data_IF_467923327835
#
_entry.id   IF_467923327835
#
_cell.length_a   1.000
_cell.length_b   1.000
_cell.length_c   1.000
_cell.angle_alpha   90.00
_cell.angle_beta   90.00
_cell.angle_gamma   90.00
#
_symmetry.space_group_name_H-M   'P 1'
#
loop_
_entity.id
_entity.type
_entity.pdbx_description
1 polymer ?
#
# COMPACT_ATOMS: atom_id res chain seq x y z
N UNK A 1 -8.25 -9.90 -19.31
CA UNK A 1 -7.65 -10.05 -18.35
C UNK A 1 -6.79 -8.17 -18.54
N UNK A 2 -6.92 -7.51 -17.35
CA UNK A 2 -6.03 -6.65 -16.97
C UNK A 2 -4.83 -6.28 -16.76
N UNK A 3 -4.03 -5.42 -17.34
CA UNK A 3 -2.44 -5.76 -17.59
C UNK A 3 -1.92 -4.13 -17.30
N UNK A 4 -0.60 -4.53 -16.21
CA UNK A 4 0.23 -3.43 -15.51
C UNK A 4 1.48 -3.42 -15.59
N UNK A 5 1.99 -2.37 -15.96
CA UNK A 5 3.18 -1.87 -15.23
C UNK A 5 3.51 -2.42 -13.69
N UNK A 6 4.32 -2.96 -13.40
CA UNK A 6 4.25 -3.65 -11.81
C UNK A 6 5.40 -2.60 -11.17
N UNK A 7 4.59 -2.12 -10.14
CA UNK A 7 6.23 -0.57 -9.51
C UNK A 7 5.69 -1.66 -8.23
N UNK A 8 6.84 -2.44 -7.36
CA UNK A 8 7.08 -2.90 -5.95
C UNK A 8 6.97 -2.01 -4.89
N UNK A 9 7.67 -0.73 -5.35
CA UNK A 9 8.61 -0.43 -4.45
C UNK A 9 9.67 -0.47 -3.40
N UNK A 10 10.15 -0.07 -2.71
CA UNK A 10 11.24 -0.63 -2.22
C UNK A 10 11.07 -1.39 -1.28
N UNK A 11 10.23 -1.28 -0.48
CA UNK A 11 9.96 -2.26 0.93
C UNK A 11 9.68 -4.17 0.36
N UNK A 12 8.68 -4.13 -0.19
CA UNK A 12 8.63 -5.45 -0.98
C UNK A 12 9.21 -6.44 -1.14
N UNK A 13 10.60 -5.49 -2.29
CA UNK A 13 11.48 -6.22 -2.48
C UNK A 13 12.63 -6.35 -1.57
N UNK A 14 13.09 -5.41 -0.63
CA UNK A 14 14.09 -5.47 -0.24
C UNK A 14 13.93 -5.26 1.68
N UNK A 15 12.72 -5.72 2.10
CA UNK A 15 12.68 -5.66 3.39
C UNK A 15 11.23 -6.60 4.02
N UNK A 16 10.11 -6.57 2.88
CA UNK A 16 9.09 -7.37 3.27
C UNK A 16 8.54 -8.77 2.24
N UNK A 17 9.47 -9.78 2.15
CA UNK A 17 9.42 -10.27 0.60
C UNK A 17 8.44 -11.18 0.80
N UNK A 18 8.18 -11.49 2.20
CA UNK A 18 6.67 -12.53 2.46
C UNK A 18 5.26 -11.64 1.56
N UNK A 19 5.44 -10.07 1.47
CA UNK A 19 4.66 -9.32 0.63
C UNK A 19 4.48 -9.92 -0.93
N UNK A 20 5.70 -9.86 -1.41
CA UNK A 20 6.37 -9.80 -3.34
C UNK A 20 5.98 -11.48 -3.39
N UNK A 21 6.08 -12.17 -2.24
CA UNK A 21 5.20 -13.58 -3.00
C UNK A 21 4.05 -14.16 -2.63
N UNK A 22 2.95 -13.08 -2.26
CA UNK A 22 1.92 -13.31 -2.52
C UNK A 22 1.22 -12.09 -4.03
N UNK A 23 2.17 -11.27 -3.94
CA UNK A 23 1.59 -10.42 -5.36
C UNK A 23 1.58 -11.46 -6.69
N UNK A 24 2.55 -11.98 -6.84
CA UNK A 24 2.17 -13.15 -8.41
C UNK A 24 1.28 -14.09 -8.41
N UNK A 25 0.98 -14.55 -7.02
CA UNK A 25 -0.04 -15.63 -7.37
C UNK A 25 -1.43 -15.35 -7.03
N UNK A 26 -1.16 -13.91 -6.07
CA UNK A 26 -2.67 -13.42 -6.26
C UNK A 26 -3.47 -12.92 -7.88
N UNK A 27 -2.52 -12.27 -8.78
CA UNK A 27 -3.09 -11.74 -9.63
C UNK A 27 -2.84 -13.17 -10.65
N UNK A 28 -2.63 -13.86 -10.88
CA UNK A 28 -2.37 -15.28 -11.77
C UNK A 28 -3.75 -15.44 -11.10
N UNK A 29 -4.05 -15.97 -10.12
CA UNK A 29 -5.52 -16.07 -9.61
C UNK A 29 -6.81 -15.30 -10.54
N UNK A 30 -6.40 -13.91 -10.53
CA UNK A 30 -7.66 -12.73 -10.36
C UNK A 30 -7.12 -12.49 -12.02
N UNK A 31 -6.32 -13.24 -12.57
CA UNK A 31 -6.30 -12.56 -14.38
C UNK A 31 -5.66 -11.03 -14.34
N UNK A 32 -4.51 -11.08 -13.64
CA UNK A 32 -3.88 -9.25 -13.47
C UNK A 32 -2.48 -9.94 -14.13
N UNK A 33 -2.49 -9.24 -15.01
CA UNK A 33 -0.97 -9.72 -16.05
C UNK A 33 -0.28 -8.46 -15.90
N UNK A 34 0.82 -8.86 -14.57
CA UNK A 34 1.75 -7.75 -14.19
C UNK A 34 3.32 -7.94 -14.96
N UNK A 35 3.26 -6.86 -15.52
CA UNK A 35 4.73 -6.72 -16.63
C UNK A 35 5.55 -5.64 -15.77
N UNK A 36 6.60 -6.25 -15.50
CA UNK A 36 8.37 -5.55 -14.82
C UNK A 36 8.48 -4.22 -15.25
N UNK A 37 8.70 -3.30 -14.64
CA UNK A 37 9.04 -1.79 -15.37
C UNK A 37 10.74 -2.12 -15.01
N UNK A 38 11.31 -2.40 -16.00
CA UNK A 38 13.18 -2.69 -15.97
C UNK A 38 13.48 -1.51 -15.91
N UNK A 39 14.57 -1.10 -15.01
CA UNK A 39 15.08 -0.08 -14.24
C UNK A 39 14.20 0.92 -13.63
N UNK A 40 13.35 0.28 -13.27
CA UNK A 40 12.40 1.04 -12.23
C UNK A 40 13.32 1.48 -10.74
N UNK A 41 13.16 2.40 -10.49
CA UNK A 41 14.07 2.95 -9.11
C UNK A 41 13.13 3.49 -7.95
N UNK A 42 13.95 3.71 -6.86
CA UNK A 42 12.89 4.02 -5.41
C UNK A 42 12.41 5.37 -6.43
N UNK A 43 11.38 5.77 -5.62
CA UNK A 43 10.42 6.84 -5.59
C UNK A 43 11.33 7.90 -4.88
N UNK A 44 11.88 7.81 -4.06
CA UNK A 44 12.37 8.64 -3.36
C UNK A 44 11.56 9.03 -1.62
N UNK A 45 10.40 8.12 -1.97
CA UNK A 45 9.77 8.20 -0.71
C UNK A 45 9.14 9.20 0.05
N UNK A 46 9.24 10.28 -0.62
CA UNK A 46 8.37 11.81 -0.68
C UNK A 46 9.67 12.65 0.58
N UNK A 47 10.80 11.98 1.01
CA UNK A 47 11.56 12.35 2.22
C UNK A 47 12.64 13.61 1.40
N UNK A 48 13.36 13.46 -0.14
CA UNK A 48 13.93 13.79 -0.57
C UNK A 48 13.27 15.26 -1.18
N UNK A 49 12.17 15.44 -1.73
CA UNK A 49 11.45 16.82 -1.55
C UNK A 49 11.77 17.90 -0.25
N UNK A 50 12.55 17.23 0.94
CA UNK A 50 13.01 17.88 1.81
C UNK A 50 14.26 19.19 1.32
N UNK A 51 15.11 18.35 0.57
CA UNK A 51 16.28 18.93 0.37
C UNK A 51 15.68 19.42 -1.02
N UNK A 52 15.49 18.81 -2.41
CA UNK A 52 15.18 18.70 -3.59
C UNK A 52 13.48 18.57 -3.93
N UNK A 53 12.74 19.47 -4.47
CA UNK A 53 11.46 18.91 -4.86
C UNK A 53 11.51 18.32 -6.20
N UNK A 54 12.02 19.40 -7.43
CA UNK A 54 12.76 18.95 -8.87
C UNK A 54 12.86 17.32 -8.13
N UNK A 55 14.21 17.18 -7.68
CA UNK A 55 14.64 15.88 -7.93
C UNK A 55 13.61 14.30 -7.31
N UNK A 56 13.06 15.03 -6.49
CA UNK A 56 11.58 14.02 -6.28
C UNK A 56 10.73 13.86 -7.23
N UNK A 57 10.43 14.95 -7.81
CA UNK A 57 9.34 14.71 -8.94
C UNK A 57 9.65 13.73 -10.14
N UNK A 58 11.29 14.51 -10.46
CA UNK A 58 12.00 13.45 -11.71
C UNK A 58 12.07 11.83 -11.26
N UNK A 59 12.60 11.66 -9.98
CA UNK A 59 12.19 10.03 -10.25
C UNK A 59 10.96 9.40 -10.23
N UNK A 60 10.35 9.53 -9.56
CA UNK A 60 8.73 9.12 -9.56
C UNK A 60 8.58 9.73 -11.70
N UNK A 61 8.20 10.87 -11.61
CA UNK A 61 8.49 10.82 -13.74
C UNK A 61 9.09 10.12 -14.30
N UNK A 62 10.19 9.23 -14.16
CA UNK A 62 11.30 9.16 -14.49
C UNK A 62 10.11 7.47 -14.69
N UNK A 63 10.18 6.70 -13.60
CA UNK A 63 9.52 5.29 -13.30
C UNK A 63 8.16 5.43 -14.10
N UNK A 64 6.99 6.59 -14.38
CA UNK A 64 6.33 6.41 -14.71
C UNK A 64 6.36 7.12 -16.05
N UNK A 65 7.09 7.42 -16.53
CA UNK A 65 7.71 7.20 -18.29
C UNK A 65 7.90 5.95 -18.85
N UNK A 66 8.57 5.33 -17.81
CA UNK A 66 9.41 3.95 -18.32
C UNK A 66 7.89 2.72 -18.40
N UNK A 67 6.54 2.85 -18.04
CA UNK A 67 5.55 2.80 -17.43
C UNK A 67 5.12 3.05 -19.23
N UNK A 68 4.99 4.62 -19.29
CA UNK A 68 4.30 5.25 -20.44
C UNK A 68 4.74 4.95 -21.97
N UNK A 69 6.26 4.44 -21.90
CA UNK A 69 7.12 3.60 -23.22
C UNK A 69 6.22 2.29 -23.37
N UNK A 70 5.80 1.22 -22.59
CA UNK A 70 5.55 0.00 -22.77
C UNK A 70 3.81 0.11 -22.78
N UNK A 71 2.81 1.40 -22.97
CA UNK A 71 1.74 1.74 -22.69
C UNK A 71 1.11 0.80 -21.85
N UNK A 72 1.48 0.99 -20.50
CA UNK A 72 0.44 0.83 -19.21
C UNK A 72 0.86 1.86 -18.41
N UNK A 73 -0.69 1.53 -17.14
CA UNK A 73 -0.63 2.28 -16.05
C UNK A 73 0.66 1.48 -15.42
N UNK A 74 0.71 2.35 -14.26
CA UNK A 74 1.55 1.39 -13.18
C UNK A 74 0.61 0.64 -12.04
N UNK A 75 0.90 -0.21 -11.60
CA UNK A 75 0.06 -1.26 -10.30
C UNK A 75 1.26 -1.21 -9.17
N UNK A 76 0.66 -0.72 -8.09
CA UNK A 76 1.56 -1.05 -7.04
C UNK A 76 0.70 -1.29 -5.84
N UNK A 77 1.69 -1.93 -4.81
CA UNK A 77 0.79 -2.44 -3.39
C UNK A 77 1.01 -1.10 -2.42
N UNK A 78 2.01 -0.17 -2.26
CA UNK A 78 2.49 0.65 -1.45
C UNK A 78 1.61 1.86 -1.74
N UNK A 79 0.70 1.94 -0.70
CA UNK A 79 -0.48 3.46 -0.23
C UNK A 79 0.74 4.46 -0.44
N UNK A 80 1.88 4.76 -0.04
CA UNK A 80 2.53 5.70 0.15
C UNK A 80 3.24 5.71 -1.58
N UNK A 81 3.44 4.95 -2.06
CA UNK A 81 4.07 5.16 -3.12
C UNK A 81 3.59 5.64 -4.28
N UNK A 82 1.86 5.06 -4.43
CA UNK A 82 0.77 5.51 -5.15
C UNK A 82 0.44 6.98 -4.96
N UNK A 83 0.46 7.65 -3.49
CA UNK A 83 0.48 8.87 -3.06
C UNK A 83 1.25 9.47 -3.55
N UNK A 84 2.79 9.70 -3.74
CA UNK A 84 3.81 10.17 -4.50
C UNK A 84 3.55 10.51 -5.55
N UNK A 85 3.16 9.04 -6.64
CA UNK A 85 3.30 9.03 -7.96
C UNK A 85 2.01 10.09 -8.48
N UNK A 86 0.94 9.81 -7.62
CA UNK A 86 -0.53 10.89 -7.96
C UNK A 86 0.14 12.51 -7.72
N UNK A 87 0.87 12.64 -6.59
CA UNK A 87 1.17 14.11 -6.21
C UNK A 87 1.98 14.45 -7.76
N UNK A 88 3.09 13.35 -7.96
CA UNK A 88 3.84 14.51 -9.00
C UNK A 88 3.06 14.29 -10.01
N UNK A 89 2.32 13.60 -10.80
CA UNK A 89 1.19 13.65 -11.88
C UNK A 89 0.64 14.78 -11.50
N UNK A 90 -0.39 15.35 -10.54
CA UNK A 90 -0.69 16.16 -10.36
C UNK A 90 -0.05 17.71 -10.62
N UNK A 91 1.04 17.21 -9.77
CA UNK A 91 2.11 18.82 -9.33
C UNK A 91 2.15 19.11 -11.22
N UNK A 92 2.88 17.99 -12.32
CA UNK A 92 3.20 18.15 -13.39
C UNK A 92 2.16 18.61 -14.58
N UNK A 93 1.16 18.54 -14.33
CA UNK A 93 -0.17 18.69 -15.07
C UNK A 93 -0.70 19.94 -14.59
N UNK A 94 -0.29 20.66 -13.32
CA UNK A 94 -0.54 21.83 -13.41
C UNK A 94 0.22 23.15 -13.22
N UNK A 95 1.50 22.45 -13.52
CA UNK A 95 2.97 23.54 -13.93
C UNK A 95 3.69 22.52 -14.76
N UNK A 96 3.17 23.20 -16.18
CA UNK A 96 4.02 23.65 -17.04
C UNK A 96 5.14 23.36 -17.27
N UNK A 97 5.74 24.68 -16.86
CA UNK A 97 7.18 25.06 -16.04
C UNK A 97 8.31 23.91 -15.65
N UNK A 98 7.44 23.63 -14.54
CA UNK A 98 7.87 22.53 -13.82
C UNK A 98 8.16 21.25 -14.73
N UNK A 99 7.26 20.68 -15.51
CA UNK A 99 7.05 18.90 -16.29
C UNK A 99 8.08 19.93 -17.13
N UNK A 100 8.35 20.83 -18.30
CA UNK A 100 9.12 21.35 -18.94
C UNK A 100 10.93 21.14 -18.24
N UNK A 101 10.92 21.50 -17.23
CA UNK A 101 12.31 21.39 -16.95
C UNK A 101 12.52 19.73 -16.32
N UNK A 102 11.62 19.32 -15.50
CA UNK A 102 11.58 17.72 -15.59
C UNK A 102 12.34 16.49 -16.36
N UNK A 103 10.85 17.11 -17.77
CA UNK A 103 11.28 16.03 -19.00
C UNK A 103 12.55 16.81 -19.25
N UNK A 104 13.41 17.85 -19.76
CA UNK A 104 14.19 18.08 -19.94
C UNK A 104 15.35 17.17 -19.24
N UNK A 105 15.11 17.36 -18.58
CA UNK A 105 16.04 16.72 -16.87
C UNK A 105 16.38 14.86 -17.56
N UNK A 106 14.65 14.46 -17.95
CA UNK A 106 14.55 12.87 -18.00
C UNK A 106 15.52 12.77 -19.62
N UNK A 107 15.01 13.46 -20.17
CA UNK A 107 15.54 13.50 -22.08
C UNK A 107 17.19 13.17 -21.78
N UNK A 108 17.91 14.55 -20.81
CA UNK A 108 19.23 14.10 -20.89
C UNK A 108 19.85 12.74 -20.15
N UNK A 109 19.11 12.32 -19.40
CA UNK A 109 19.89 11.17 -18.19
C UNK A 109 19.55 9.59 -18.80
N UNK A 110 18.40 9.94 -19.36
CA UNK A 110 17.53 8.59 -19.72
C UNK A 110 17.15 8.65 -21.35
N UNK A 111 16.95 9.41 -21.88
CA UNK A 111 16.18 9.51 -22.92
C UNK A 111 14.90 9.43 -23.33
N UNK A 112 13.85 9.35 -22.26
CA UNK A 112 13.04 9.41 -22.36
C UNK A 112 12.16 10.80 -21.58
N UNK A 113 10.98 10.26 -21.40
CA UNK A 113 10.21 12.01 -21.51
C UNK A 113 9.03 11.18 -20.75
N UNK A 114 8.23 12.00 -19.62
CA UNK A 114 7.04 11.61 -19.38
C UNK A 114 5.69 12.84 -19.92
N UNK A 115 4.76 12.26 -20.31
CA UNK A 115 3.75 12.95 -20.99
C UNK A 115 2.38 12.98 -20.61
N UNK A 116 2.52 12.43 -19.58
CA UNK A 116 1.08 12.43 -18.61
C UNK A 116 -0.03 11.25 -18.54
N UNK A 117 0.46 10.40 -19.46
CA UNK A 117 -0.93 8.94 -20.06
C UNK A 117 -0.79 7.96 -19.06
N UNK A 118 0.99 7.31 -18.68
CA UNK A 118 0.56 6.69 -17.67
C UNK A 118 -0.09 7.33 -15.79
N UNK A 119 -0.76 6.19 -15.65
CA UNK A 119 -1.66 6.83 -14.01
C UNK A 119 -1.03 5.46 -13.44
N UNK A 120 -0.66 6.15 -12.03
CA UNK A 120 -0.44 5.53 -10.60
C UNK A 120 -1.74 4.53 -9.97
N UNK A 121 -1.97 3.38 -10.23
CA UNK A 121 -2.80 2.35 -9.50
C UNK A 121 -2.56 1.72 -7.80
N UNK A 122 -3.12 2.05 -7.09
CA UNK A 122 -3.21 0.99 -5.85
C UNK A 122 -3.89 -0.58 -6.13
N UNK A 123 -3.09 -1.35 -5.55
CA UNK A 123 -4.07 -2.96 -5.81
C UNK A 123 -4.82 -3.07 -5.41
N UNK A 124 -5.85 -2.40 -3.85
CA UNK A 124 -7.20 -1.84 -3.40
C UNK A 124 -7.96 -1.45 -4.19
N UNK A 125 -7.62 -0.61 -5.26
CA UNK A 125 -8.46 -0.19 -6.06
C UNK A 125 -8.57 -0.68 -7.45
N UNK A 126 -7.51 -1.69 -7.81
CA UNK A 126 -7.72 -2.92 -8.71
C UNK A 126 -8.71 -3.37 -8.58
N UNK A 127 -8.58 -4.20 -6.84
CA UNK A 127 -9.36 -5.19 -6.52
C UNK A 127 -10.51 -4.77 -6.62
N UNK A 128 -11.04 -3.67 -6.05
CA UNK A 128 -12.23 -3.34 -6.32
C UNK A 128 -13.21 -2.94 -7.64
N UNK A 129 -12.36 -2.15 -8.27
CA UNK A 129 -13.23 -1.11 -9.16
C UNK A 129 -12.63 -2.08 -10.65
N UNK A 130 -11.97 -2.73 -11.07
CA UNK A 130 -11.66 -3.56 -11.91
C UNK A 130 -11.69 -5.24 -12.11
N UNK A 131 -11.32 -5.52 -10.84
CA UNK A 131 -11.88 -7.13 -10.91
C UNK A 131 -13.31 -7.41 -10.62
N UNK A 132 -13.23 -6.62 -9.64
CA UNK A 132 -14.44 -6.48 -8.77
C UNK A 132 -15.01 -7.69 -7.54
N UNK A 133 -15.73 -7.01 -6.30
CA UNK A 133 -15.43 -7.80 -5.02
C UNK A 133 -16.34 -8.94 -5.58
N UNK A 134 -17.74 -9.21 -6.29
CA UNK A 134 -18.37 -10.51 -6.65
C UNK A 134 -17.14 -11.60 -7.21
N UNK A 135 -16.53 -11.00 -8.12
CA UNK A 135 -15.69 -12.06 -8.85
C UNK A 135 -14.49 -12.52 -7.82
N UNK A 136 -13.99 -11.69 -6.61
CA UNK A 136 -13.06 -12.09 -5.76
C UNK A 136 -13.90 -13.14 -4.88
N UNK A 137 -15.39 -12.54 -4.27
CA UNK A 137 -15.99 -13.56 -3.42
C UNK A 137 -16.16 -14.76 -4.56
N UNK A 138 -16.33 -15.11 -5.50
CA UNK A 138 -16.58 -16.31 -5.98
C UNK A 138 -15.29 -17.33 -5.70
N UNK A 139 -13.98 -16.58 -6.01
CA UNK A 139 -12.62 -17.22 -6.07
C UNK A 139 -12.19 -17.29 -4.63
N UNK A 140 -12.82 -17.46 -3.35
CA UNK A 140 -12.55 -17.45 -2.03
C UNK A 140 -12.52 -18.64 -1.77
N UNK A 141 -11.04 -19.42 -1.42
CA UNK A 141 -11.13 -20.77 -0.99
C UNK A 141 -11.01 -20.94 0.68
N UNK A 142 -10.46 -19.77 1.34
CA UNK A 142 -10.13 -19.63 2.73
C UNK A 142 -11.09 -18.29 3.37
N UNK A 143 -12.35 -18.32 4.01
CA UNK A 143 -12.31 -17.51 4.01
C UNK A 143 -11.99 -17.03 5.82
N UNK A 144 -12.36 -15.55 5.76
CA UNK A 144 -11.10 -14.75 7.30
C UNK A 144 -11.90 -15.35 7.89
N UNK A 145 -13.27 -15.28 8.18
CA UNK A 145 -13.61 -15.38 9.64
C UNK A 145 -13.42 -14.98 11.00
N UNK A 146 -12.97 -14.04 10.94
CA UNK A 146 -12.27 -12.81 12.48
C UNK A 146 -12.58 -11.34 11.76
N UNK A 147 -12.39 -11.26 13.27
CA UNK A 147 -12.37 -9.06 12.97
C UNK A 147 -10.99 -8.72 12.25
N UNK A 148 -11.34 -8.25 11.64
CA UNK A 148 -10.11 -8.03 10.68
C UNK A 148 -10.31 -6.12 10.71
N UNK A 149 -9.37 -5.40 11.62
CA UNK A 149 -8.70 -3.84 11.43
C UNK A 149 -8.43 -3.77 9.66
N UNK A 150 -9.28 -2.46 8.72
CA UNK A 150 -8.10 -1.82 8.00
C UNK A 150 -7.63 -0.88 7.90
N UNK A 151 -6.34 -1.04 8.28
CA UNK A 151 -5.23 0.36 7.72
C UNK A 151 -4.88 1.02 6.53
N UNK A 152 -5.78 1.96 6.07
CA UNK A 152 -5.19 2.33 4.42
C UNK A 152 -3.92 3.51 4.73
N UNK A 153 -3.65 3.56 5.82
CA UNK A 153 -3.10 5.39 6.20
C UNK A 153 -3.13 5.81 5.10
N UNK A 154 -2.57 7.21 5.61
CA UNK A 154 -2.66 8.93 5.22
C UNK A 154 -2.54 8.80 3.68
N UNK A 155 -1.74 8.05 2.34
CA UNK A 155 -1.38 8.41 1.52
C UNK A 155 -2.64 8.14 0.80
N UNK A 156 -3.42 7.68 0.60
CA UNK A 156 -4.61 7.10 -0.60
C UNK A 156 -5.85 8.05 0.13
N UNK A 157 -5.21 9.09 1.33
CA UNK A 157 -6.71 9.99 1.89
C UNK A 157 -6.39 11.33 0.99
N UNK A 158 -6.00 11.70 -0.37
CA UNK A 158 -5.90 13.21 -0.86
C UNK A 158 -6.54 12.84 -2.05
N UNK A 159 -7.19 13.77 -2.45
CA UNK A 159 -7.84 13.79 -4.18
C UNK A 159 -7.28 13.62 -5.02
N UNK A 160 -6.94 12.76 -5.96
CA UNK A 160 -6.66 12.20 -7.02
C UNK A 160 -5.53 10.69 -6.58
N UNK A 161 -6.09 10.49 -5.10
CA UNK A 161 -5.03 9.34 -4.82
C UNK A 161 -5.86 8.39 -4.17
N UNK A 162 -7.36 8.51 -4.40
CA UNK A 162 -8.29 7.61 -3.57
C UNK A 162 -9.32 6.97 -4.20
N UNK A 163 -8.88 7.60 -5.96
CA UNK A 163 -9.53 6.83 -7.15
C UNK A 163 -11.35 6.83 -6.51
N UNK A 164 -12.05 6.35 -6.87
CA UNK A 164 -13.80 6.58 -6.52
C UNK A 164 -14.17 5.99 -5.06
N UNK A 165 -13.17 5.90 -4.28
CA UNK A 165 -13.45 5.70 -3.08
C UNK A 165 -13.66 7.19 -2.08
N UNK A 166 -14.22 7.23 -1.14
CA UNK A 166 -14.25 8.54 -0.59
C UNK A 166 -12.92 9.20 0.52
N UNK A 167 -12.48 10.11 -0.08
CA UNK A 167 -11.11 10.71 0.64
C UNK A 167 -11.31 11.09 1.97
N UNK A 168 -12.27 11.03 2.51
CA UNK A 168 -12.58 11.64 4.14
C UNK A 168 -12.49 10.05 4.76
N UNK A 169 -13.78 9.16 4.65
CA UNK A 169 -14.47 8.11 4.76
C UNK A 169 -14.23 6.88 3.93
N UNK A 170 -13.22 6.31 3.96
CA UNK A 170 -13.15 5.06 2.53
C UNK A 170 -13.52 4.03 3.28
N UNK A 171 -14.01 2.94 2.29
CA UNK A 171 -14.55 2.37 2.55
C UNK A 171 -14.26 1.14 1.92
N UNK A 172 -13.47 0.82 0.65
CA UNK A 172 -13.15 0.03 -0.02
C UNK A 172 -12.07 -1.71 0.99
N UNK A 173 -11.78 -1.25 2.03
CA UNK A 173 -10.19 -2.33 2.68
C UNK A 173 -12.02 -2.71 3.33
N UNK A 174 -12.41 -2.35 3.96
CA UNK A 174 -13.82 -3.27 4.74
C UNK A 174 -14.18 -3.88 3.38
N UNK A 175 -15.44 -3.17 2.58
CA UNK A 175 -16.26 -4.54 1.53
C UNK A 175 -15.12 -5.10 0.91
N UNK A 176 -13.59 -4.73 0.78
CA UNK A 176 -12.69 -6.52 0.30
C UNK A 176 -12.61 -7.17 1.76
N UNK A 177 -12.44 -7.14 2.93
CA UNK A 177 -12.54 -7.43 4.13
C UNK A 177 -13.53 -8.58 3.97
N UNK A 178 -14.95 -7.54 3.79
CA UNK A 178 -16.53 -8.57 3.81
C UNK A 178 -16.46 -9.71 2.54
N UNK A 179 -15.65 -9.04 1.16
CA UNK A 179 -15.71 -10.45 0.46
C UNK A 179 -15.00 -11.19 0.27
N UNK A 180 -13.83 -11.39 1.16
CA UNK A 180 -13.29 -12.30 1.50
C UNK A 180 -13.76 -13.11 3.21
N UNK A 181 -14.71 -12.55 3.46
CA UNK A 181 -15.28 -13.67 4.49
C UNK A 181 -14.83 -13.44 5.80
N UNK A 182 -14.52 -12.11 6.26
CA UNK A 182 -14.28 -11.65 7.37
C UNK A 182 -15.03 -10.59 7.77
N UNK A 183 -14.63 -9.86 9.23
CA UNK A 183 -16.40 -9.09 9.71
C UNK A 183 -14.99 -7.60 9.74
N UNK A 184 -15.06 -6.98 8.84
CA UNK A 184 -14.40 -5.18 9.26
C UNK A 184 -14.61 -4.44 10.71
N UNK A 185 -14.11 -4.36 11.41
CA UNK A 185 -13.55 -3.29 12.50
C UNK A 185 -13.44 -2.03 12.22
N UNK A 186 -14.92 -1.42 12.59
CA UNK A 186 -14.70 0.01 12.67
C UNK A 186 -13.91 0.96 13.89
N UNK A 187 -13.18 1.89 13.01
CA UNK A 187 -12.35 2.41 14.03
C UNK A 187 -11.70 3.82 13.80
N UNK A 188 -11.27 4.68 14.32
CA UNK A 188 -10.98 6.64 14.03
C UNK A 188 -9.64 6.31 13.05
N UNK A 189 -8.77 5.31 13.83
CA UNK A 189 -7.01 5.69 13.44
C UNK A 189 -6.95 5.23 12.07
N UNK A 190 -8.07 4.47 11.76
CA UNK A 190 -7.54 3.64 10.22
C UNK A 190 -6.99 4.39 8.84
N UNK A 191 -7.24 5.72 9.10
CA UNK A 191 -6.45 6.79 8.32
C UNK A 191 -5.35 7.42 8.48
N UNK A 192 -4.41 7.42 10.17
CA UNK A 192 -3.84 8.31 10.83
C UNK A 192 -2.82 7.85 9.96
N UNK A 193 -1.33 8.47 10.24
CA UNK A 193 -0.19 8.19 10.08
C UNK A 193 0.39 7.26 10.87
N UNK A 194 1.20 6.61 11.65
CA UNK A 194 2.20 5.84 12.06
C UNK A 194 3.55 6.42 12.22
N UNK A 195 3.73 7.54 11.22
CA UNK A 195 5.01 7.99 11.41
C UNK A 195 6.38 7.16 10.40
N UNK A 196 6.17 6.40 9.77
CA UNK A 196 7.27 6.08 8.75
C UNK A 196 8.27 6.66 8.79
N UNK A 197 8.06 7.34 8.20
CA UNK A 197 8.79 8.28 7.23
C UNK A 197 10.06 8.77 8.40
N UNK A 198 9.37 9.31 9.46
CA UNK A 198 9.97 9.63 10.41
C UNK A 198 10.63 8.65 11.77
N UNK A 199 10.89 7.23 11.21
CA UNK A 199 11.07 6.23 12.05
C UNK A 199 12.38 6.18 12.53
N UNK A 200 13.64 6.64 11.76
CA UNK A 200 14.40 6.52 11.80
C UNK A 200 15.21 7.87 12.91
N UNK A 201 14.55 9.33 12.56
CA UNK A 201 14.65 10.47 12.53
C UNK A 201 14.23 11.11 14.09
N UNK A 202 12.94 11.01 14.08
CA UNK A 202 11.84 10.85 15.63
C UNK A 202 10.99 9.62 15.78
N UNK A 203 11.86 8.46 16.44
CA UNK A 203 11.34 7.62 16.94
C UNK A 203 10.49 7.49 17.88
N UNK A 204 10.85 8.29 18.61
CA UNK A 204 9.50 8.41 19.98
C UNK A 204 8.28 8.69 19.71
N UNK A 205 8.32 9.52 18.62
CA UNK A 205 6.85 9.96 18.67
C UNK A 205 6.50 9.19 16.94
N UNK A 206 7.25 8.61 16.45
CA UNK A 206 6.53 7.55 15.19
C UNK A 206 5.82 6.26 15.65
N UNK A 207 6.49 5.99 16.86
CA UNK A 207 6.47 4.95 17.96
C UNK A 207 5.28 5.10 18.93
N UNK A 208 5.04 6.44 19.28
CA UNK A 208 3.35 7.02 19.39
C UNK A 208 2.61 6.94 18.51
N UNK A 209 2.47 7.35 17.41
CA UNK A 209 1.54 7.30 16.57
C UNK A 209 1.41 5.44 16.03
N UNK A 210 2.46 5.00 15.83
CA UNK A 210 1.85 3.31 16.05
C UNK A 210 0.99 2.76 16.95
N UNK A 211 1.85 3.12 18.21
CA UNK A 211 0.86 2.64 19.21
C UNK A 211 -0.89 2.90 19.15
N UNK A 212 -1.15 4.29 19.16
CA UNK A 212 -2.06 5.01 18.97
C UNK A 212 -2.85 3.87 17.82
N UNK A 213 -2.56 4.03 16.60
CA UNK A 213 -3.55 2.90 15.63
C UNK A 213 -3.81 1.81 16.15
N UNK A 214 -2.45 0.83 16.58
CA UNK A 214 -2.89 -0.39 17.39
C UNK A 214 -3.92 -0.23 18.28
N UNK A 215 -3.48 0.61 19.28
CA UNK A 215 -4.40 0.24 20.28
C UNK A 215 -5.66 0.37 19.68
N UNK A 216 -6.29 1.51 19.30
CA UNK A 216 -7.83 1.70 18.88
C UNK A 216 -8.21 0.59 18.17
N UNK A 217 -7.24 0.08 16.79
CA UNK A 217 -8.56 -1.12 16.25
C UNK A 217 -8.41 -2.19 17.55
N UNK A 218 -7.50 -2.45 18.50
CA UNK A 218 -7.78 -3.92 19.47
C UNK A 218 -8.85 -3.22 20.08
N UNK A 219 -8.94 -2.15 21.07
CA UNK A 219 -9.77 -1.25 21.99
C UNK A 219 -11.34 -1.50 20.98
N UNK A 220 -11.47 -1.65 19.57
CA UNK A 220 -12.90 -1.61 19.06
C UNK A 220 -13.24 -3.57 18.88
N UNK A 221 -12.03 -3.84 19.09
CA UNK A 221 -12.29 -5.16 18.98
C UNK A 221 -11.65 -6.32 17.87
N UNK A 222 -11.13 -5.79 16.93
CA UNK A 222 -9.95 -6.08 16.36
C UNK A 222 -8.80 -7.58 16.39
N UNK A 223 -9.48 -8.22 16.00
CA UNK A 223 -8.08 -10.34 16.24
C UNK A 223 -7.17 -9.54 15.26
N UNK A 224 -7.00 -9.01 13.76
CA UNK A 224 -6.03 -8.70 13.09
C UNK A 224 -6.00 -7.04 12.62
N UNK A 225 -4.77 -7.18 12.30
CA UNK A 225 -5.27 -5.74 11.21
C UNK A 225 -4.54 -5.89 9.73
N UNK A 226 -5.28 -5.59 8.86
CA UNK A 226 -4.20 -5.54 7.62
C UNK A 226 -3.96 -4.25 6.76
N UNK A 227 -2.76 -4.14 6.41
CA UNK A 227 -2.54 -2.78 6.22
C UNK A 227 -2.74 -2.58 3.87
N UNK A 228 -2.95 -1.69 3.91
CA UNK A 228 -2.53 -1.35 2.25
C UNK A 228 -1.47 -0.63 2.35
N UNK A 229 -0.21 -0.60 3.01
CA UNK A 229 0.86 0.19 2.93
C UNK A 229 1.83 -0.97 3.17
N UNK A 230 2.85 -0.90 2.36
CA UNK A 230 3.99 -2.05 2.67
C UNK A 230 5.24 -1.18 3.78
N UNK A 231 5.16 0.52 3.54
CA UNK A 231 6.33 1.11 4.53
C UNK A 231 5.54 1.11 5.93
N UNK A 232 4.22 1.31 5.89
CA UNK A 232 3.48 1.36 7.48
C UNK A 232 3.19 0.00 7.87
N UNK A 233 3.28 -1.02 6.86
CA UNK A 233 3.18 -2.33 7.76
C UNK A 233 4.35 -2.47 8.19
N UNK A 234 5.64 -2.45 8.08
CA UNK A 234 6.51 -2.47 8.80
C UNK A 234 7.03 -1.96 10.25
N UNK A 235 6.14 -0.77 10.23
CA UNK A 235 5.80 0.19 11.91
C UNK A 235 5.18 -0.66 12.62
N UNK A 236 3.93 -0.85 11.75
CA UNK A 236 3.11 -2.01 12.52
C UNK A 236 2.88 -3.04 13.14
N UNK A 237 4.22 -4.40 11.86
CA UNK A 237 4.15 -5.57 12.66
C UNK A 237 5.29 -5.10 13.44
N UNK A 238 6.49 -4.97 12.84
CA UNK A 238 7.94 -5.18 13.62
C UNK A 238 7.81 -4.49 14.82
N UNK A 239 7.29 -3.09 15.11
CA UNK A 239 7.77 -2.16 16.25
C UNK A 239 6.57 -1.87 17.19
N UNK A 240 5.86 -3.39 17.25
CA UNK A 240 4.87 -3.35 18.22
C UNK A 240 5.29 -3.16 19.62
N UNK A 241 6.13 -4.50 20.40
CA UNK A 241 6.91 -4.00 21.65
C UNK A 241 7.36 -3.01 21.57
N UNK A 242 8.22 -2.12 21.00
CA UNK A 242 8.75 -0.79 21.23
C UNK A 242 7.72 -0.07 21.49
N UNK A 243 6.87 0.15 20.82
CA UNK A 243 5.65 0.80 20.63
C UNK A 243 4.51 0.56 21.93
N UNK A 244 4.72 -0.32 22.42
CA UNK A 244 4.22 -0.31 24.02
C UNK A 244 5.31 -0.42 25.32
N UNK A 245 6.36 -0.21 24.91
CA UNK A 245 7.33 0.14 26.26
C UNK A 245 7.32 1.35 25.98
N UNK A 246 7.35 2.58 25.20
CA UNK A 246 6.82 4.28 25.11
C UNK A 246 5.91 4.29 25.42
N UNK A 247 4.38 3.77 25.49
CA UNK A 247 3.41 4.42 25.53
C UNK A 247 2.79 3.70 26.38
N UNK A 248 3.05 2.72 27.01
CA UNK A 248 2.35 1.39 28.06
C UNK A 248 0.85 1.26 27.36
N UNK A 249 0.60 0.75 26.34
CA UNK A 249 -1.02 0.87 25.47
C UNK A 249 -0.82 -0.43 24.71
N UNK A 250 -1.65 -1.06 25.05
CA UNK A 250 -1.82 -2.67 24.76
C UNK A 250 -1.53 -2.48 22.63
N UNK A 251 -0.64 -2.92 22.60
CA UNK A 251 -0.28 -3.13 20.70
C UNK A 251 -0.21 -4.33 20.24
N UNK A 252 -0.88 -5.35 20.96
CA UNK A 252 0.02 -6.89 20.69
C UNK A 252 -1.25 -6.83 19.69
N UNK A 253 -0.96 -6.76 18.32
CA UNK A 253 -2.08 -7.23 17.12
C UNK A 253 -1.57 -8.00 16.13
N UNK A 254 -1.67 -9.29 15.55
CA UNK A 254 -1.26 -9.66 14.51
C UNK A 254 -1.44 -8.92 12.92
N UNK A 255 -0.76 -8.43 12.12
CA UNK A 255 -0.60 -7.68 11.11
C UNK A 255 -0.11 -7.92 10.28
N UNK A 256 -1.01 -8.03 8.96
CA UNK A 256 -0.98 -9.00 7.57
C UNK A 256 -0.88 -7.25 6.47
N UNK A 257 -0.27 -7.71 5.84
CA UNK A 257 -0.08 -6.65 4.54
C UNK A 257 -1.40 -7.37 3.09
N UNK A 258 -2.26 -6.32 2.96
CA UNK A 258 -3.13 -6.63 1.86
C UNK A 258 -3.12 -7.50 0.82
N UNK A 259 -1.69 -7.75 0.46
CA UNK A 259 -1.61 -8.60 -0.52
C UNK A 259 -1.56 -10.09 -0.03
N UNK A 260 -0.83 -10.09 1.06
CA UNK A 260 -1.28 -11.51 1.48
C UNK A 260 -2.27 -12.04 2.24
N UNK A 261 -3.40 -11.23 2.85
CA UNK A 261 -4.61 -11.66 2.93
C UNK A 261 -5.55 -12.16 2.05
N UNK A 262 -5.19 -11.23 0.69
CA UNK A 262 -5.97 -11.64 -0.49
C UNK A 262 -5.18 -13.11 -0.86
N UNK A 263 -3.98 -13.44 -0.88
CA UNK A 263 -3.24 -14.69 -1.73
C UNK A 263 -3.81 -15.52 -0.97
N UNK A 264 -3.97 -15.47 0.11
CA UNK A 264 -4.79 -16.22 1.80
C UNK A 264 -5.68 -17.00 0.96
N UNK A 265 -6.72 -15.85 1.05
CA UNK A 265 -7.83 -16.25 0.74
C UNK A 265 -8.46 -16.68 -0.08
N UNK A 266 -7.61 -16.54 -1.55
CA UNK A 266 -7.59 -17.30 -2.55
C UNK A 266 -6.73 -18.46 -2.82
N UNK A 267 -6.48 -19.20 -1.67
CA UNK A 267 -6.11 -20.28 -1.02
C UNK A 267 -4.42 -20.58 -1.29
N UNK A 268 -3.67 -19.93 -1.47
CA UNK A 268 -2.23 -19.44 -1.47
C UNK A 268 -1.44 -19.74 -0.52
N UNK A 269 -0.34 -20.43 -0.08
CA UNK A 269 0.67 -19.86 1.02
C UNK A 269 -0.21 -20.40 2.62
N UNK A 270 -0.40 -22.07 2.61
CA UNK A 270 -1.80 -22.49 2.94
C UNK A 270 -0.84 -22.29 4.08
N UNK A 271 0.08 -22.84 4.55
CA UNK A 271 0.93 -23.11 5.98
C UNK A 271 1.09 -21.76 6.45
N UNK A 272 1.48 -20.69 5.68
CA UNK A 272 1.22 -19.28 6.96
C UNK A 272 0.64 -18.82 6.85
N UNK A 273 -0.88 -19.13 6.74
CA UNK A 273 -1.61 -19.02 6.81
C UNK A 273 -2.36 -19.35 8.31
N UNK A 274 -2.24 -20.96 8.39
CA UNK A 274 -2.32 -22.03 9.56
C UNK A 274 -1.37 -20.89 10.76
N UNK A 275 -0.31 -20.56 10.55
CA UNK A 275 0.27 -20.02 11.57
C UNK A 275 -0.29 -18.28 12.11
N UNK A 276 -0.70 -18.16 11.11
CA UNK A 276 -1.48 -16.56 11.01
C UNK A 276 -2.97 -16.67 12.44
N UNK A 277 -3.73 -17.75 11.79
CA UNK A 277 -4.74 -18.24 12.45
C UNK A 277 -4.30 -18.30 14.20
N UNK A 278 -3.47 -19.14 13.88
CA UNK A 278 -2.65 -19.70 15.82
C UNK A 278 -2.33 -18.18 16.19
N UNK A 279 -1.87 -17.35 15.27
CA UNK A 279 -1.07 -15.63 16.32
C UNK A 279 -2.26 -15.44 16.29
N UNK A 280 -3.56 -15.42 15.87
CA UNK A 280 -4.80 -14.62 15.84
C UNK A 280 -5.27 -15.46 17.20
N UNK A 281 -4.96 -16.31 17.36
CA UNK A 281 -6.43 -16.82 18.54
C UNK A 281 -5.41 -16.77 19.63
N UNK A 282 -3.99 -16.29 19.64
CA UNK A 282 -3.10 -16.36 20.77
C UNK A 282 -2.54 -15.07 20.89
N UNK A 283 -2.59 -13.79 20.41
CA UNK A 283 -2.43 -12.53 20.57
C UNK A 283 -3.44 -11.75 20.28
N UNK A 284 -4.60 -12.04 19.47
CA UNK A 284 -5.78 -11.52 19.02
C UNK A 284 -6.88 -10.92 20.48
N UNK A 285 -6.62 -11.77 21.02
CA UNK A 285 -7.31 -11.66 22.42
C UNK A 285 -7.41 -10.37 23.05
#
# INVERSE_FOLDING_TARGET
MVKFAYYPGNVARAASIEIEDCIQPLCSTLGIDLIEIPKATSDGGNVISQASTILQHSLVARNMALAENIGLDVMTTCASSHGINCETIQVMDEDINLRSKINSTLSQVSGIEYNGESKSKHLLHVLVEEIGLEKIRSLVRNPLEMNVAGYYGPNMQKEGACSEDNVFSPTYLEQLITALGGIPVNYDLKCQSVGAPSLLTNQSSSLRMTAAVLSDAKENGAQMMVSACTLSHSNLDTYQVKARRITGKDTSMPVIHLAEMVAFALGHHKDRFAQLRTRVLVIGD
#
